data_IF_064304968417
#
_entry.id   IF_064304968417
#
_cell.length_a   1.000
_cell.length_b   1.000
_cell.length_c   1.000
_cell.angle_alpha   90.00
_cell.angle_beta   90.00
_cell.angle_gamma   90.00
#
_symmetry.space_group_name_H-M   'P 1'
#
loop_
_entity.id
_entity.type
_entity.pdbx_description
1 polymer ?
#
# COMPACT_ATOMS: atom_id res chain seq x y z
N UNK A 1 12.72 9.72 -0.35
CA UNK A 1 11.51 9.59 0.95
C UNK A 1 12.80 8.21 1.26
N UNK A 2 12.45 7.97 2.78
CA UNK A 2 12.44 6.94 3.32
C UNK A 2 11.09 6.03 3.55
N UNK A 3 11.13 5.01 3.15
CA UNK A 3 9.71 4.35 3.37
C UNK A 3 9.80 2.72 4.01
N UNK A 4 8.81 2.27 4.76
CA UNK A 4 8.87 1.39 5.74
C UNK A 4 7.71 0.48 4.92
N UNK A 5 7.88 -0.72 4.26
CA UNK A 5 6.81 -1.50 3.80
C UNK A 5 6.74 -2.68 4.54
N UNK A 6 6.09 -3.02 5.14
CA UNK A 6 5.40 -4.58 6.27
C UNK A 6 4.58 -5.27 5.81
N UNK A 7 4.97 -6.10 5.45
CA UNK A 7 4.12 -7.38 4.47
C UNK A 7 5.13 -7.40 3.49
N UNK A 8 5.79 -8.49 2.94
CA UNK A 8 6.44 -8.67 2.00
C UNK A 8 5.48 -9.50 1.03
N UNK A 9 4.23 -9.78 0.82
CA UNK A 9 3.38 -10.61 -0.04
C UNK A 9 3.48 -10.30 -1.06
N UNK A 10 2.53 -10.40 -2.02
CA UNK A 10 2.37 -9.99 -3.17
C UNK A 10 2.24 -8.38 -3.65
N UNK A 11 1.21 -7.98 -2.63
CA UNK A 11 1.53 -6.39 -2.66
C UNK A 11 2.59 -5.27 -2.43
N UNK A 12 3.00 -6.43 -1.23
CA UNK A 12 4.21 -5.57 -0.22
C UNK A 12 5.12 -5.59 -1.49
N UNK A 13 5.50 -7.10 -2.18
CA UNK A 13 6.91 -6.83 -3.12
C UNK A 13 7.02 -6.13 -4.45
N UNK A 14 5.36 -6.23 -4.90
CA UNK A 14 4.93 -4.99 -6.01
C UNK A 14 5.27 -3.60 -6.04
N UNK A 15 5.03 -3.89 -4.31
CA UNK A 15 5.46 -1.80 -4.04
C UNK A 15 7.01 -1.70 -3.92
N UNK A 16 7.68 -2.83 -3.27
CA UNK A 16 8.91 -2.90 -3.13
C UNK A 16 9.90 -2.46 -4.46
N UNK A 17 9.25 -3.25 -5.84
CA UNK A 17 9.47 -2.74 -6.89
C UNK A 17 9.31 -1.71 -7.67
N UNK A 18 8.53 -1.00 -7.64
CA UNK A 18 7.98 0.20 -8.48
C UNK A 18 8.49 1.12 -7.64
N UNK A 19 8.86 0.97 -6.01
CA UNK A 19 9.44 2.37 -5.67
C UNK A 19 10.89 2.37 -5.66
N UNK A 20 11.98 1.25 -5.40
CA UNK A 20 13.19 0.92 -5.66
C UNK A 20 13.39 1.41 -7.04
N UNK A 21 12.75 1.47 -8.11
CA UNK A 21 13.01 2.32 -9.05
C UNK A 21 12.59 3.72 -10.00
N UNK A 22 11.86 4.31 -8.86
CA UNK A 22 12.15 5.91 -8.49
C UNK A 22 13.40 6.02 -7.30
N UNK A 23 13.91 5.08 -7.01
CA UNK A 23 14.97 5.69 -6.22
C UNK A 23 14.77 6.33 -4.84
N UNK A 24 13.66 5.47 -4.11
CA UNK A 24 12.97 5.64 -2.87
C UNK A 24 14.27 4.50 -1.88
N UNK A 25 14.45 5.50 -0.61
CA UNK A 25 15.25 4.56 0.24
C UNK A 25 14.38 3.70 1.14
N UNK A 26 14.48 2.27 0.74
CA UNK A 26 12.64 1.39 1.36
C UNK A 26 13.67 0.67 2.33
N UNK A 27 13.09 -0.05 3.48
CA UNK A 27 13.03 -0.39 4.40
C UNK A 27 11.31 -1.99 4.24
N UNK A 28 12.15 -3.17 4.29
CA UNK A 28 11.12 -3.82 4.15
C UNK A 28 10.50 -4.73 5.32
N UNK A 29 9.62 -5.18 5.87
CA UNK A 29 9.60 -6.12 6.99
C UNK A 29 8.64 -7.40 6.86
N UNK A 30 9.22 -8.12 7.11
CA UNK A 30 8.39 -9.48 7.04
C UNK A 30 9.16 -10.62 7.93
N UNK A 31 8.03 -11.52 8.62
CA UNK A 31 8.32 -12.45 9.29
C UNK A 31 8.94 -13.53 8.84
N UNK A 32 9.00 -14.03 7.45
CA UNK A 32 9.60 -15.14 6.77
C UNK A 32 10.96 -14.59 6.13
N UNK A 33 11.57 -14.92 6.60
CA UNK A 33 12.97 -14.61 6.49
C UNK A 33 13.49 -14.88 4.88
N UNK A 34 12.69 -16.00 4.59
CA UNK A 34 13.03 -16.39 2.89
C UNK A 34 12.88 -15.68 1.83
N UNK A 35 11.83 -15.08 2.57
CA UNK A 35 11.09 -13.77 1.52
C UNK A 35 11.52 -12.68 1.63
N UNK A 36 12.31 -11.81 2.69
CA UNK A 36 12.96 -10.88 2.18
C UNK A 36 14.30 -11.42 2.16
N UNK A 37 14.79 -12.23 1.99
CA UNK A 37 16.30 -12.97 0.94
C UNK A 37 16.10 -12.36 -0.22
N UNK A 38 15.10 -12.52 -0.84
CA UNK A 38 15.04 -12.39 -2.21
C UNK A 38 14.92 -11.03 -2.74
N UNK A 39 14.12 -10.42 -2.13
CA UNK A 39 14.10 -8.87 -2.34
C UNK A 39 15.66 -8.48 -2.10
N UNK A 40 16.26 -8.76 -0.97
CA UNK A 40 17.69 -8.38 -0.60
C UNK A 40 18.50 -8.66 -2.11
N UNK A 41 18.41 -9.83 -2.98
CA UNK A 41 18.86 -10.06 -4.51
C UNK A 41 18.57 -9.53 -5.57
N UNK A 42 17.61 -9.34 -5.66
CA UNK A 42 16.22 -8.08 -6.14
C UNK A 42 16.73 -6.96 -6.42
N UNK A 43 16.80 -6.10 -5.15
CA UNK A 43 16.24 -4.59 -4.69
C UNK A 43 17.47 -4.25 -3.63
N UNK A 44 17.69 -2.52 -4.17
CA UNK A 44 18.58 -1.94 -3.16
C UNK A 44 17.83 -1.67 -2.05
N UNK A 45 17.61 -2.85 -0.98
CA UNK A 45 16.47 -2.67 -0.14
C UNK A 45 17.09 -2.98 1.52
N UNK A 46 16.58 -2.69 2.59
CA UNK A 46 16.61 -2.93 4.12
C UNK A 46 15.69 -4.03 4.41
N UNK A 47 16.45 -4.62 5.02
CA UNK A 47 15.14 -5.69 5.41
C UNK A 47 15.04 -6.09 6.86
N UNK A 48 14.11 -6.14 7.20
CA UNK A 48 13.83 -6.75 8.89
C UNK A 48 13.41 -7.61 8.65
N UNK A 49 13.77 -8.63 9.99
CA UNK A 49 12.81 -10.13 9.93
C UNK A 49 12.17 -9.77 11.48
N UNK A 50 10.54 -9.48 11.32
CA UNK A 50 10.43 -9.63 12.40
C UNK A 50 8.48 -9.35 12.40
N UNK A 51 7.77 -9.46 13.74
CA UNK A 51 6.21 -8.74 13.90
C UNK A 51 6.62 -7.35 13.51
N UNK A 52 5.72 -6.49 12.69
CA UNK A 52 5.72 -5.23 12.06
C UNK A 52 5.04 -4.47 13.27
N UNK A 53 3.85 -5.50 13.62
CA UNK A 53 3.46 -4.65 14.68
C UNK A 53 3.99 -4.44 15.92
N UNK A 54 4.84 -4.83 16.10
CA UNK A 54 5.83 -4.60 17.59
C UNK A 54 7.01 -3.47 17.41
N UNK A 55 6.60 -3.20 18.46
CA UNK A 55 8.24 -1.25 18.51
C UNK A 55 9.20 -1.98 18.34
N UNK A 56 9.75 -2.96 18.82
CA UNK A 56 11.22 -4.06 18.38
C UNK A 56 11.20 -3.49 17.34
N UNK A 57 10.65 -4.43 16.42
CA UNK A 57 10.74 -4.58 15.02
C UNK A 57 10.59 -3.16 14.58
N UNK A 58 10.31 -2.20 14.63
CA UNK A 58 9.70 -0.87 14.05
C UNK A 58 11.09 -0.34 14.51
N UNK A 59 11.20 -0.69 15.45
CA UNK A 59 12.49 0.59 15.88
C UNK A 59 13.70 0.10 15.21
N UNK A 60 14.03 -1.29 14.67
CA UNK A 60 15.14 -1.95 14.12
C UNK A 60 15.26 -1.64 12.57
N UNK A 61 13.94 -1.28 12.08
CA UNK A 61 13.46 -0.22 10.68
C UNK A 61 13.49 1.06 11.28
N UNK A 62 13.75 1.51 11.53
CA UNK A 62 14.66 2.88 12.23
C UNK A 62 12.99 4.03 11.91
N UNK A 63 11.70 3.38 12.66
CA UNK A 63 10.24 4.03 11.99
C UNK A 63 10.27 5.67 12.36
N UNK A 64 11.44 6.01 13.30
CA UNK A 64 11.57 7.52 13.63
C UNK A 64 11.75 8.15 12.40
N UNK A 65 12.57 8.07 11.41
CA UNK A 65 13.47 8.97 10.19
C UNK A 65 12.19 8.60 9.15
N UNK A 66 11.08 7.44 8.74
CA UNK A 66 10.64 7.27 8.08
C UNK A 66 10.01 8.22 7.96
N UNK A 67 8.91 8.69 6.56
CA UNK A 67 8.03 9.40 5.89
C UNK A 67 7.00 8.69 5.56
N UNK A 68 6.86 7.73 5.61
CA UNK A 68 6.00 7.04 5.18
C UNK A 68 6.10 5.29 5.80
N UNK A 69 4.68 5.08 6.02
CA UNK A 69 5.20 3.00 6.37
C UNK A 69 3.41 2.65 5.52
N UNK A 70 3.75 1.42 4.84
CA UNK A 70 2.43 0.89 4.09
C UNK A 70 2.48 -0.73 4.63
N UNK A 71 1.86 -0.85 5.46
CA UNK A 71 1.20 -2.33 6.04
C UNK A 71 0.49 -3.07 5.26
N UNK A 72 0.93 -3.84 4.74
CA UNK A 72 0.12 -4.78 3.38
C UNK A 72 0.09 -6.33 3.68
N UNK A 73 0.76 -6.82 5.20
CA UNK A 73 0.28 -8.16 5.71
C UNK A 73 -0.92 -8.65 5.17
N UNK A 74 -1.03 -10.07 5.59
CA UNK A 74 -2.14 -10.87 5.37
C UNK A 74 -3.79 -10.73 6.19
N UNK A 75 -2.68 -9.88 7.52
CA UNK A 75 -3.95 -9.97 8.53
C UNK A 75 -4.43 -8.40 8.64
N UNK A 76 -5.31 -7.78 8.07
CA UNK A 76 -6.37 -6.56 8.46
C UNK A 76 -5.63 -6.21 10.11
N UNK A 77 -6.25 -6.83 10.92
CA UNK A 77 -5.65 -6.50 12.81
C UNK A 77 -4.22 -6.20 12.88
N UNK A 78 -2.91 -7.06 11.95
CA UNK A 78 -1.71 -6.50 12.33
C UNK A 78 -1.82 -5.54 11.14
N UNK A 79 -2.09 -5.03 9.94
CA UNK A 79 -1.86 -3.82 9.43
C UNK A 79 -2.25 -2.80 10.09
N UNK A 80 -3.28 -2.88 11.15
CA UNK A 80 -4.26 -1.94 11.46
C UNK A 80 -3.00 -1.07 12.89
N UNK A 81 -2.79 -2.68 13.44
CA UNK A 81 -1.71 -2.36 14.46
C UNK A 81 -0.38 -1.46 14.60
N UNK A 82 0.38 -2.21 13.39
CA UNK A 82 1.50 -1.86 12.54
C UNK A 82 1.54 -0.40 12.78
N UNK A 83 0.23 0.25 11.54
CA UNK A 83 -0.01 2.03 11.58
C UNK A 83 -0.47 2.44 12.99
N UNK A 84 -1.47 2.04 13.78
CA UNK A 84 -1.03 2.79 14.85
C UNK A 84 0.20 2.34 15.43
N UNK A 85 0.75 1.04 15.87
CA UNK A 85 2.32 1.67 16.67
C UNK A 85 3.62 2.64 16.02
N UNK A 86 2.98 2.56 15.15
CA UNK A 86 4.51 3.38 13.94
C UNK A 86 4.17 4.68 14.22
N UNK A 87 2.69 5.06 14.02
CA UNK A 87 2.04 6.46 14.27
C UNK A 87 2.47 6.63 15.56
N UNK A 88 2.65 5.84 16.75
CA UNK A 88 2.68 6.68 18.26
C UNK A 88 4.08 6.81 18.52
N UNK A 89 5.07 6.14 17.50
CA UNK A 89 6.40 6.30 17.84
C UNK A 89 6.74 7.39 16.57
N UNK A 90 6.46 7.76 15.92
CA UNK A 90 6.62 8.75 14.85
C UNK A 90 5.50 9.49 14.41
N UNK A 91 5.28 10.32 15.32
CA UNK A 91 3.77 11.15 14.80
C UNK A 91 3.72 12.02 13.96
N UNK A 92 5.02 12.58 12.95
CA UNK A 92 4.95 12.81 11.78
C UNK A 92 4.61 11.95 9.96
N UNK A 93 4.59 10.37 11.06
CA UNK A 93 5.13 9.52 10.15
C UNK A 93 3.12 9.42 9.25
N UNK A 94 3.25 9.50 7.57
CA UNK A 94 2.46 8.73 6.70
C UNK A 94 1.50 7.20 7.21
N UNK A 95 1.04 6.93 7.39
CA UNK A 95 0.53 5.55 7.50
C UNK A 95 -0.77 5.26 6.57
N UNK A 96 -0.35 3.87 5.78
CA UNK A 96 -1.44 3.45 5.00
C UNK A 96 -1.09 2.11 5.06
N UNK A 97 -2.69 1.59 5.42
CA UNK A 97 -3.17 0.34 5.80
C UNK A 97 -3.92 -0.32 4.59
N UNK A 98 -3.44 -1.46 4.59
CA UNK A 98 -4.19 -2.53 3.72
C UNK A 98 -5.09 -3.65 4.52
N UNK A 99 -6.25 -3.33 4.34
CA UNK A 99 -8.07 -3.54 5.22
C UNK A 99 -8.61 -4.03 3.58
N UNK A 100 -9.21 -5.24 4.05
CA UNK A 100 -10.09 -5.99 2.91
C UNK A 100 -11.14 -6.02 3.06
N UNK A 101 -11.29 -6.72 4.79
CA UNK A 101 -12.69 -7.10 5.25
C UNK A 101 -13.66 -6.01 5.18
N UNK A 102 -14.85 -5.89 4.33
CA UNK A 102 -15.97 -4.48 4.41
C UNK A 102 -16.39 -4.60 5.85
N UNK A 103 -16.15 -5.13 6.25
CA UNK A 103 -16.45 -5.41 8.22
C UNK A 103 -16.20 -4.16 9.07
N UNK A 104 -14.83 -4.42 8.91
CA UNK A 104 -13.99 -2.85 9.33
C UNK A 104 -13.98 -1.42 8.80
N UNK A 105 -14.72 -1.66 7.56
CA UNK A 105 -15.07 -0.18 6.80
C UNK A 105 -15.42 1.12 7.30
N UNK A 106 -16.77 0.56 8.29
CA UNK A 106 -17.27 1.58 8.88
C UNK A 106 -16.47 2.22 10.41
N UNK A 107 -15.82 1.55 10.71
CA UNK A 107 -15.64 2.09 11.96
C UNK A 107 -13.96 2.02 11.79
N UNK A 108 -13.29 2.01 10.79
CA UNK A 108 -12.30 2.95 10.39
C UNK A 108 -12.43 3.90 9.74
N UNK A 109 -13.61 4.18 8.99
CA UNK A 109 -14.08 5.42 9.05
C UNK A 109 -14.21 6.48 10.50
N UNK A 110 -14.63 5.88 11.10
CA UNK A 110 -14.57 6.60 12.55
C UNK A 110 -13.89 6.83 13.38
N UNK A 111 -13.16 5.94 12.94
CA UNK A 111 -11.77 5.99 13.96
C UNK A 111 -10.64 6.13 13.39
N UNK A 112 -10.57 6.58 12.02
CA UNK A 112 -9.07 7.08 11.21
C UNK A 112 -8.46 8.08 12.09
N UNK A 113 -8.66 8.72 12.68
CA UNK A 113 -8.08 9.81 13.49
C UNK A 113 -7.67 8.85 14.71
N UNK A 114 -7.69 8.30 15.17
CA UNK A 114 -7.35 7.03 16.65
C UNK A 114 -6.60 6.51 15.84
N UNK A 115 -6.37 5.74 14.94
CA UNK A 115 -5.72 4.88 14.27
C UNK A 115 -4.03 5.78 13.66
N UNK A 116 -4.11 6.85 13.33
CA UNK A 116 -3.35 7.74 12.74
C UNK A 116 -3.08 7.58 11.31
N UNK A 117 -4.52 6.95 10.45
CA UNK A 117 -4.14 6.39 9.23
C UNK A 117 -4.51 7.77 8.28
N UNK A 118 -3.20 7.79 7.12
CA UNK A 118 -3.58 8.75 6.11
C UNK A 118 -4.60 8.17 5.24
N UNK A 119 -3.96 6.60 4.54
CA UNK A 119 -5.10 6.11 3.54
C UNK A 119 -5.14 4.70 4.18
N UNK A 120 -6.70 4.60 3.68
CA UNK A 120 -7.04 2.87 3.91
C UNK A 120 -6.96 2.28 2.32
N UNK A 121 -6.27 1.04 2.16
CA UNK A 121 -6.70 0.63 0.79
C UNK A 121 -7.28 -0.71 0.72
N UNK A 122 -7.41 -1.63 -0.02
CA UNK A 122 -8.78 -2.36 -0.62
C UNK A 122 -7.87 -2.52 -2.11
N UNK A 123 -6.69 -2.99 -2.24
CA UNK A 123 -6.67 -3.37 -3.70
C UNK A 123 -7.02 -4.01 -4.65
N UNK A 124 -8.05 -5.32 -4.04
CA UNK A 124 -7.96 -6.36 -4.73
C UNK A 124 -10.02 -5.78 -5.40
N UNK A 125 -10.62 -4.71 -4.00
CA UNK A 125 -11.81 -3.79 -4.62
C UNK A 125 -11.28 -2.54 -5.66
N UNK A 126 -9.96 -2.06 -6.15
CA UNK A 126 -9.70 -1.22 -6.35
C UNK A 126 -9.44 -2.13 -7.65
N UNK A 127 -9.04 -3.05 -7.76
CA UNK A 127 -9.04 -3.68 -9.22
C UNK A 127 -10.43 -4.66 -9.61
N UNK A 128 -10.73 -4.41 -9.10
CA UNK A 128 -12.45 -5.15 -9.27
C UNK A 128 -12.84 -4.09 -9.89
N UNK A 129 -13.22 -2.52 -9.42
CA UNK A 129 -13.91 -2.03 -9.73
C UNK A 129 -13.16 -1.02 -11.09
N UNK A 130 -11.71 -1.38 -11.63
CA UNK A 130 -11.29 -0.81 -11.79
C UNK A 130 -11.63 -1.80 -13.68
N UNK A 131 -11.68 -3.51 -13.59
CA UNK A 131 -12.58 -4.48 -14.27
C UNK A 131 -13.29 -3.69 -14.96
N UNK A 132 -14.46 -3.54 -13.97
CA UNK A 132 -15.80 -3.25 -13.66
C UNK A 132 -15.72 -2.18 -15.10
N UNK A 133 -15.20 -1.23 -14.30
CA UNK A 133 -15.26 0.25 -15.83
C UNK A 133 -14.97 -0.37 -16.48
N UNK A 134 -13.53 -0.93 -17.02
CA UNK A 134 -13.69 -1.55 -18.42
C UNK A 134 -14.65 -2.27 -19.27
N UNK A 135 -15.04 -3.02 -18.39
CA UNK A 135 -16.28 -3.85 -19.23
C UNK A 135 -17.67 -3.07 -19.96
N UNK A 136 -17.99 -2.13 -18.77
CA UNK A 136 -19.02 -1.32 -19.18
C UNK A 136 -19.16 -0.26 -20.18
N UNK A 137 -17.74 -0.19 -20.91
CA UNK A 137 -17.85 1.20 -22.19
C UNK A 137 -16.40 -0.19 -22.74
N UNK A 138 -16.65 -1.36 -23.69
CA UNK A 138 -16.32 -1.88 -24.65
C UNK A 138 -15.75 -1.36 -25.75
N UNK A 139 -14.46 -0.85 -26.32
CA UNK A 139 -14.12 0.11 -26.99
C UNK A 139 -13.32 0.95 -26.67
N UNK A 140 -13.07 1.42 -25.32
CA UNK A 140 -12.50 2.71 -24.85
C UNK A 140 -10.84 1.88 -24.92
N UNK A 141 -9.93 2.33 -25.23
CA UNK A 141 -8.54 2.43 -25.11
C UNK A 141 -7.95 2.90 -23.57
N UNK A 142 -8.26 4.09 -22.86
CA UNK A 142 -8.34 4.34 -22.19
C UNK A 142 -8.81 4.97 -21.31
N UNK A 143 -9.23 4.95 -19.76
CA UNK A 143 -10.14 5.96 -19.06
C UNK A 143 -9.72 6.38 -17.96
N UNK A 144 -9.68 7.41 -17.22
CA UNK A 144 -8.76 8.15 -16.50
C UNK A 144 -10.09 9.51 -15.76
N UNK A 145 -10.85 9.38 -14.40
CA UNK A 145 -11.13 9.63 -13.76
C UNK A 145 -11.14 10.99 -12.60
N UNK A 146 -11.23 12.22 -12.85
CA UNK A 146 -11.09 13.26 -11.92
C UNK A 146 -12.14 13.75 -10.85
N UNK A 147 -11.60 14.71 -10.26
CA UNK A 147 -12.81 15.49 -9.10
C UNK A 147 -13.74 14.11 -8.84
N UNK A 148 -13.34 13.24 -7.84
CA UNK A 148 -14.44 12.25 -7.48
C UNK A 148 -15.09 11.45 -8.68
N UNK A 149 -14.67 10.99 -9.43
CA UNK A 149 -16.04 10.56 -10.75
C UNK A 149 -16.50 11.72 -11.15
N UNK A 150 -16.52 13.07 -11.06
CA UNK A 150 -17.53 13.97 -11.63
C UNK A 150 -16.45 14.76 -13.19
N UNK A 151 -15.69 13.88 -13.34
CA UNK A 151 -15.14 14.48 -14.69
C UNK A 151 -14.70 13.27 -15.01
N UNK A 152 -13.88 12.45 -16.48
CA UNK A 152 -13.48 11.41 -17.15
C UNK A 152 -13.08 12.20 -18.15
N UNK A 153 -11.93 11.76 -18.47
CA UNK A 153 -10.82 11.70 -19.79
C UNK A 153 -10.75 10.22 -20.53
N UNK A 154 -11.45 9.82 -21.59
CA UNK A 154 -11.30 8.55 -22.56
C UNK A 154 -10.91 8.97 -23.53
N UNK A 155 -9.84 8.37 -24.11
CA UNK A 155 -9.02 7.71 -25.15
C UNK A 155 -10.25 6.46 -26.10
N UNK A 156 -10.43 7.78 -27.35
CA UNK A 156 -10.92 6.58 -28.62
C UNK A 156 -9.99 5.86 -29.47
N UNK A 157 -10.48 4.63 -29.89
CA UNK A 157 -9.76 4.43 -31.64
C UNK A 157 -11.20 5.24 -32.67
N UNK A 158 -10.89 5.64 -33.19
CA UNK A 158 -12.01 6.11 -34.36
C UNK A 158 -11.45 4.95 -35.15
N UNK A 159 -12.30 4.25 -36.02
CA UNK A 159 -12.36 3.77 -37.35
C UNK A 159 -12.61 4.79 -38.15
N UNK A 160 -12.00 4.39 -39.21
CA UNK A 160 -12.41 5.07 -40.71
C UNK A 160 -13.33 3.96 -41.00
N UNK A 161 -14.73 5.48 -41.48
CA UNK A 161 -15.83 3.94 -42.07
C UNK A 161 -14.73 3.98 -43.10
N UNK A 162 -15.06 2.56 -44.21
CA UNK A 162 -14.83 1.65 -45.21
C UNK A 162 -16.34 2.03 -45.97
#
# INVERSE_FOLDING_TARGET
MRIIIAGDGKVGLALTRLLSQEGHDLVTIDSNRAVLERDMQQFDVMTVVGNCATMATLNEAKVQQAEVLIAATSADEINLLCCLTARKMNPTLHTIARVRSPEYREQLYMMRGEFGLSLIINPEREAAKEIFRLLQLPGFLKRETFAKGRVEIVELRVLERS
#
